data_IF_888472600789
#
_entry.id   IF_888472600789
#
_cell.length_a   1.000
_cell.length_b   1.000
_cell.length_c   1.000
_cell.angle_alpha   90.00
_cell.angle_beta   90.00
_cell.angle_gamma   90.00
#
_symmetry.space_group_name_H-M   'P 1'
#
loop_
_entity.id
_entity.type
_entity.pdbx_description
1 polymer ?
#
# COMPACT_ATOMS: atom_id res chain seq x y z
N UNK A 1 -14.88 -6.56 18.53
CA UNK A 1 -13.11 -5.56 18.36
C UNK A 1 -14.23 -4.37 17.27
N UNK A 2 -13.23 -3.04 17.45
CA UNK A 2 -13.85 -2.04 16.65
C UNK A 2 -12.79 -2.48 15.37
N UNK A 3 -13.81 -1.77 14.22
CA UNK A 3 -13.08 -1.78 13.08
C UNK A 3 -12.07 -0.38 12.29
N UNK A 4 -11.11 -1.15 11.42
CA UNK A 4 -10.06 -0.14 11.18
C UNK A 4 -10.06 -0.33 10.10
N UNK A 5 -10.17 0.63 9.45
CA UNK A 5 -9.31 0.54 8.03
C UNK A 5 -7.45 1.02 7.75
N UNK A 6 -6.93 0.28 6.89
CA UNK A 6 -5.69 0.33 7.16
C UNK A 6 -5.58 1.42 5.53
N UNK A 7 -5.03 2.94 5.36
CA UNK A 7 -4.65 3.14 4.05
C UNK A 7 -3.27 2.93 4.26
N UNK A 8 -2.01 2.52 3.13
CA UNK A 8 -1.21 2.34 2.48
C UNK A 8 -0.82 3.28 1.71
N UNK A 9 0.49 4.17 1.41
CA UNK A 9 0.65 5.19 0.36
C UNK A 9 1.81 4.51 -0.19
N UNK A 10 1.66 5.03 -1.16
CA UNK A 10 2.71 4.41 -2.23
C UNK A 10 2.96 5.42 -2.73
N UNK A 11 4.17 6.14 -2.76
CA UNK A 11 4.39 7.88 -3.61
C UNK A 11 5.06 7.89 -4.93
N UNK A 12 5.29 6.87 -5.33
CA UNK A 12 6.11 6.42 -6.98
C UNK A 12 5.39 6.40 -7.90
N UNK A 13 6.12 7.55 -8.98
CA UNK A 13 5.20 7.54 -10.13
C UNK A 13 6.18 6.98 -11.52
N UNK A 14 6.02 6.38 -12.35
CA UNK A 14 6.84 6.47 -13.64
C UNK A 14 7.70 7.35 -14.17
N UNK A 15 6.78 8.83 -14.12
CA UNK A 15 7.41 9.89 -14.73
C UNK A 15 6.62 11.23 -13.93
N UNK A 16 7.69 11.79 -13.49
CA UNK A 16 7.04 13.08 -12.58
C UNK A 16 6.60 14.01 -13.12
N UNK A 17 5.42 14.26 -13.16
CA UNK A 17 4.39 15.47 -13.64
C UNK A 17 4.90 16.22 -12.64
N UNK A 18 4.61 17.66 -13.42
CA UNK A 18 4.20 18.50 -12.62
C UNK A 18 3.37 19.02 -11.86
N UNK A 19 1.89 18.27 -11.75
CA UNK A 19 1.35 18.71 -10.80
C UNK A 19 1.06 17.78 -9.91
N UNK A 20 2.29 16.51 -9.79
CA UNK A 20 2.20 15.70 -8.90
C UNK A 20 3.25 16.09 -8.05
N UNK A 21 4.22 16.96 -7.95
CA UNK A 21 5.89 17.01 -7.19
C UNK A 21 5.86 17.10 -5.98
N UNK A 22 4.95 16.93 -5.18
CA UNK A 22 4.82 17.89 -3.59
C UNK A 22 5.31 16.43 -3.33
N UNK A 23 4.35 15.29 -3.46
CA UNK A 23 3.83 14.16 -2.98
C UNK A 23 4.77 13.19 -3.95
N UNK A 24 4.96 13.11 -5.08
CA UNK A 24 5.37 11.96 -5.72
C UNK A 24 6.74 11.90 -5.92
N UNK A 25 7.54 11.08 -5.80
CA UNK A 25 8.68 10.01 -6.29
C UNK A 25 9.05 9.68 -7.70
N UNK A 26 9.66 10.30 -8.28
CA UNK A 26 9.95 9.42 -10.10
C UNK A 26 10.69 7.85 -9.27
N UNK A 27 9.81 7.32 -9.68
CA UNK A 27 10.10 5.34 -9.22
C UNK A 27 11.93 5.34 -9.54
N UNK A 28 12.21 4.63 -8.96
CA UNK A 28 13.83 4.44 -8.32
C UNK A 28 13.78 2.89 -7.53
N UNK A 29 14.29 2.16 -7.98
CA UNK A 29 14.41 0.67 -7.29
C UNK A 29 14.69 0.53 -6.19
N UNK A 30 15.65 1.88 -5.67
CA UNK A 30 16.74 2.04 -4.29
C UNK A 30 16.25 2.33 -3.22
N UNK A 31 14.95 3.33 -3.79
CA UNK A 31 14.23 4.22 -3.24
C UNK A 31 12.89 3.10 -2.61
N UNK A 32 12.51 2.49 -3.71
CA UNK A 32 11.23 1.94 -3.90
C UNK A 32 11.69 0.25 -2.53
N UNK A 33 12.92 0.06 -2.49
CA UNK A 33 13.14 -1.21 -1.47
C UNK A 33 13.38 -0.01 0.25
N UNK A 34 13.97 0.90 -0.10
CA UNK A 34 13.78 1.59 1.43
C UNK A 34 12.58 2.03 1.73
N UNK A 35 11.54 2.13 0.84
CA UNK A 35 10.52 2.84 1.23
C UNK A 35 9.55 1.38 2.05
N UNK A 36 9.84 0.36 1.07
CA UNK A 36 9.04 -0.73 1.79
C UNK A 36 9.06 -1.08 3.05
N UNK A 37 10.36 -0.79 2.94
CA UNK A 37 11.73 -1.66 4.41
C UNK A 37 10.51 -0.77 5.68
N UNK A 38 10.86 0.33 5.11
CA UNK A 38 9.84 1.62 6.26
C UNK A 38 8.73 1.04 6.25
N UNK A 39 7.69 1.18 5.59
CA UNK A 39 6.65 0.88 5.38
C UNK A 39 5.99 -0.45 5.92
N UNK A 40 7.07 -1.15 6.41
CA UNK A 40 6.88 -2.77 7.33
C UNK A 40 7.18 -2.29 8.30
N UNK A 41 8.05 -1.56 8.90
CA UNK A 41 8.49 -1.46 10.00
C UNK A 41 7.60 -0.52 10.75
N UNK A 42 7.00 0.94 10.02
CA UNK A 42 5.61 1.81 10.89
C UNK A 42 4.42 0.79 11.29
N UNK A 43 4.21 -0.72 10.12
CA UNK A 43 3.17 -1.35 10.49
C UNK A 43 3.63 -1.80 11.95
N UNK A 44 4.76 -2.78 12.34
CA UNK A 44 5.12 -3.44 13.15
C UNK A 44 5.17 -2.38 14.14
N UNK A 45 5.16 -1.12 14.31
CA UNK A 45 5.46 0.22 15.23
C UNK A 45 3.78 0.05 16.03
N UNK A 46 2.80 -0.03 14.97
CA UNK A 46 1.42 -0.30 15.54
C UNK A 46 0.64 -0.93 16.07
N UNK A 47 1.95 -2.66 16.59
CA UNK A 47 1.61 -3.58 17.20
C UNK A 47 0.74 -4.01 18.22
N UNK A 48 0.65 -2.82 19.37
CA UNK A 48 -0.39 -2.63 20.41
C UNK A 48 -1.32 -2.37 20.04
N UNK A 49 -1.70 -2.43 18.87
CA UNK A 49 -3.23 -1.97 18.67
C UNK A 49 -4.24 -3.45 18.15
N UNK A 50 -3.27 -4.44 17.93
CA UNK A 50 -3.67 -5.64 17.13
C UNK A 50 -4.71 -6.41 18.26
N UNK A 51 -4.68 -6.14 19.19
CA UNK A 51 -5.80 -6.87 19.90
C UNK A 51 -7.28 -5.86 20.31
N UNK A 52 -7.13 -4.74 19.73
CA UNK A 52 -7.79 -3.94 20.00
C UNK A 52 -8.84 -3.39 18.69
N UNK A 53 -8.58 -4.17 17.31
CA UNK A 53 -9.22 -3.78 16.32
C UNK A 53 -9.02 -4.79 15.24
N UNK A 54 -10.10 -5.02 14.01
CA UNK A 54 -10.41 -5.57 13.31
C UNK A 54 -9.90 -5.07 12.16
N UNK A 55 -8.86 -5.51 11.06
CA UNK A 55 -9.17 -4.53 10.07
C UNK A 55 -10.28 -4.97 8.76
N UNK A 56 -11.13 -4.31 8.35
CA UNK A 56 -12.37 -4.92 7.28
C UNK A 56 -11.80 -4.13 5.52
N UNK A 57 -10.87 -3.51 5.98
CA UNK A 57 -10.63 -2.87 4.71
C UNK A 57 -9.16 -2.34 4.87
N UNK A 58 -8.32 -2.65 3.52
CA UNK A 58 -7.03 -1.76 3.21
C UNK A 58 -7.01 -1.28 1.94
N UNK A 59 -6.84 0.47 2.03
CA UNK A 59 -6.47 0.56 0.60
C UNK A 59 -5.56 1.06 0.27
N UNK A 60 -5.13 1.02 -0.80
CA UNK A 60 -3.47 1.36 -1.48
C UNK A 60 -3.87 2.25 -2.26
N UNK A 61 -3.39 3.44 -2.15
CA UNK A 61 -3.35 4.77 -2.90
C UNK A 61 -2.07 5.32 -3.15
N UNK A 62 -1.88 6.64 -3.56
CA UNK A 62 -0.95 7.62 -3.80
C UNK A 62 -0.60 7.34 -5.21
N UNK A 63 0.81 7.74 -6.02
CA UNK A 63 1.27 7.72 -7.21
C UNK A 63 0.63 6.77 -7.88
N UNK A 64 1.56 5.97 -8.44
CA UNK A 64 1.00 4.66 -9.54
C UNK A 64 1.80 3.52 -8.53
N UNK A 65 0.82 2.63 -7.63
CA UNK A 65 1.06 1.68 -6.73
C UNK A 65 1.11 0.42 -7.38
N UNK A 66 0.68 0.54 -8.65
CA UNK A 66 0.76 -0.70 -9.40
C UNK A 66 2.54 -0.33 -9.95
N UNK A 67 3.28 0.30 -9.85
CA UNK A 67 4.52 0.14 -10.10
C UNK A 67 5.50 -0.53 -10.07
N UNK A 68 4.94 -0.75 -8.13
CA UNK A 68 6.26 -0.96 -7.39
C UNK A 68 6.10 -2.57 -7.57
N UNK A 69 7.12 -3.35 -7.29
CA UNK A 69 7.03 -5.41 -6.97
C UNK A 69 6.03 -5.91 -6.53
N UNK A 70 5.49 -6.45 -7.28
CA UNK A 70 4.49 -7.09 -6.55
C UNK A 70 4.51 -8.01 -5.22
N UNK A 71 5.99 -8.39 -5.11
CA UNK A 71 6.19 -8.92 -4.01
C UNK A 71 6.40 -8.25 -2.77
N UNK A 72 6.37 -6.98 -2.85
CA UNK A 72 6.72 -6.00 -2.10
C UNK A 72 5.23 -5.87 -1.80
N UNK A 73 4.41 -5.80 -2.47
CA UNK A 73 3.31 -4.95 -2.56
C UNK A 73 2.59 -6.12 -1.17
N UNK A 74 2.86 -7.41 -1.41
CA UNK A 74 2.26 -8.87 -0.80
C UNK A 74 3.21 -9.08 0.67
N UNK A 75 4.17 -8.36 0.40
CA UNK A 75 4.88 -8.14 1.79
C UNK A 75 4.06 -7.35 2.63
N UNK A 76 3.58 -6.50 2.34
CA UNK A 76 2.97 -5.14 3.16
C UNK A 76 1.64 -5.55 3.57
N UNK A 77 1.25 -6.57 2.57
CA UNK A 77 -0.61 -7.31 2.93
C UNK A 77 -0.13 -8.16 3.98
N UNK A 78 0.86 -9.15 4.00
CA UNK A 78 1.31 -10.11 4.80
C UNK A 78 1.94 -9.34 5.96
N UNK A 79 2.45 -8.38 6.52
CA UNK A 79 2.85 -7.95 7.40
C UNK A 79 1.65 -7.69 8.43
N UNK A 80 0.42 -6.67 7.20
CA UNK A 80 -0.70 -6.51 7.83
C UNK A 80 -0.97 -7.52 8.73
N UNK A 81 -1.50 -8.85 8.07
CA UNK A 81 -1.82 -9.59 8.47
C UNK A 81 -1.61 -10.56 9.56
N UNK A 82 -0.12 -10.66 9.68
CA UNK A 82 0.81 -11.46 10.63
C UNK A 82 0.29 -10.44 11.90
N UNK A 83 0.33 -9.01 11.83
CA UNK A 83 0.11 -8.30 13.06
C UNK A 83 -1.42 -7.60 13.76
N UNK A 84 -1.76 -7.50 12.76
CA UNK A 84 -3.48 -7.41 12.99
C UNK A 84 -4.59 -8.92 12.55
N UNK A 85 -5.92 -8.70 13.50
CA UNK A 85 -6.64 -9.44 12.97
C UNK A 85 -7.28 -8.86 11.79
N UNK A 86 -7.29 -9.07 10.99
CA UNK A 86 -7.79 -8.84 9.63
C UNK A 86 -9.20 -10.14 8.82
N UNK A 87 -9.70 -9.27 8.91
CA UNK A 87 -11.75 -10.05 8.73
C UNK A 87 -11.62 -10.89 7.67
N UNK A 88 -12.34 -11.91 7.19
CA UNK A 88 -11.96 -12.75 6.11
C UNK A 88 -12.65 -12.22 5.19
N UNK A 89 -13.80 -11.65 4.62
CA UNK A 89 -14.26 -10.29 4.22
C UNK A 89 -13.59 -8.67 4.37
N UNK A 90 -12.58 -8.81 4.04
CA UNK A 90 -11.99 -7.99 4.62
C UNK A 90 -11.64 -7.10 2.81
N UNK A 91 -11.88 -6.34 2.76
CA UNK A 91 -11.56 -5.60 1.46
C UNK A 91 -10.24 -4.71 0.84
N UNK A 92 -9.88 -5.68 0.00
CA UNK A 92 -8.38 -4.63 -0.39
C UNK A 92 -8.71 -3.98 -1.69
N UNK A 93 -8.22 -2.95 -1.75
CA UNK A 93 -8.10 -2.12 -3.26
C UNK A 93 -7.14 -1.35 -3.32
N UNK A 94 -6.66 -1.19 -4.74
CA UNK A 94 -5.71 -0.21 -4.91
C UNK A 94 -5.99 0.84 -6.19
N UNK A 95 -5.62 2.10 -5.45
CA UNK A 95 -5.78 2.77 -6.68
C UNK A 95 -4.75 2.85 -7.68
N UNK A 96 -5.51 3.53 -8.77
CA UNK A 96 -4.66 2.85 -9.76
C UNK A 96 -4.76 3.77 -11.08
N UNK A 97 -3.68 4.70 -11.99
CA UNK A 97 -4.15 5.85 -13.01
C UNK A 97 -4.37 4.57 -14.03
N UNK A 98 -5.41 5.56 -14.57
CA UNK A 98 -6.59 5.06 -15.64
C UNK A 98 -5.33 4.26 -16.70
N UNK A 99 -4.14 4.76 -17.18
CA UNK A 99 -3.36 4.47 -17.96
C UNK A 99 -2.61 3.23 -17.40
N UNK A 100 -2.43 2.92 -16.40
CA UNK A 100 -1.76 1.81 -15.65
C UNK A 100 -2.73 0.87 -15.66
N UNK A 101 -3.97 0.66 -15.61
CA UNK A 101 -4.93 -0.19 -15.64
C UNK A 101 -5.53 -0.73 -16.82
N UNK A 102 -5.53 -0.03 -17.82
CA UNK A 102 -5.62 0.09 -19.29
C UNK A 102 -5.09 -1.56 -19.64
N UNK A 103 -4.50 -2.05 -19.07
CA UNK A 103 -4.14 -3.30 -19.24
C UNK A 103 -5.10 -4.42 -17.99
N UNK A 104 -4.73 -3.75 -16.75
CA UNK A 104 -4.83 -4.49 -15.89
C UNK A 104 -6.35 -4.95 -15.83
N UNK A 105 -7.12 -3.80 -16.36
CA UNK A 105 -8.98 -4.15 -16.35
C UNK A 105 -9.36 -5.15 -17.49
N UNK A 106 -8.78 -4.99 -18.03
CA UNK A 106 -9.17 -6.21 -18.96
C UNK A 106 -8.36 -8.33 -18.17
N UNK A 107 -8.17 -8.02 -17.36
CA UNK A 107 -7.62 -9.44 -16.48
C UNK A 107 -8.59 -9.74 -15.51
#
# INVERSE_FOLDING_TARGET
MKKLGIYVHIPFCTQKCGYCDFYSLKWNEIQENMYIQAAINEIKSHSALSGKFAVDSIYIGGGTPSIINPMHMDDIINTIKSIFTVEKDCEISMEANPNSLAGNLAS
#
